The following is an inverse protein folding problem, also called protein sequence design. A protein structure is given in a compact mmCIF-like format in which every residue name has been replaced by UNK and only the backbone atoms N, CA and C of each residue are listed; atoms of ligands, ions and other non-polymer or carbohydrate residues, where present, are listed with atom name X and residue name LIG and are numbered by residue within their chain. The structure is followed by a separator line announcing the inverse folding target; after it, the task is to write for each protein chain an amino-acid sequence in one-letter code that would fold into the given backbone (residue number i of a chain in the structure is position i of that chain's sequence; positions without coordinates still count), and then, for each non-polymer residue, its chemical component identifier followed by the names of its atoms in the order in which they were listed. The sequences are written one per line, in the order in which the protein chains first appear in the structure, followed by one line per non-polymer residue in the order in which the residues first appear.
data_IF_074393224236
#
_entry.id   IF_074393224236
#
_cell.length_a   1.000
_cell.length_b   1.000
_cell.length_c   1.000
_cell.angle_alpha   90.00
_cell.angle_beta   90.00
_cell.angle_gamma   90.00
#
_symmetry.space_group_name_H-M   'P 1'
#
loop_
_entity.id
_entity.type
_entity.pdbx_description
1 polymer ?
#
# COMPACT_ATOMS: atom_id res chain seq x y z
N UNK A 1 23.07 12.98 50.25
CA UNK A 1 22.92 11.91 49.34
C UNK A 1 21.86 11.94 48.63
N UNK A 2 21.74 12.75 47.11
CA UNK A 2 20.80 12.26 46.41
C UNK A 2 20.41 11.19 45.27
N UNK A 3 19.35 9.76 45.89
CA UNK A 3 19.27 8.88 45.30
C UNK A 3 18.92 9.30 43.62
N UNK A 4 19.85 8.99 42.70
CA UNK A 4 19.55 9.12 41.47
C UNK A 4 18.58 9.01 40.56
N UNK A 5 18.33 10.29 40.05
CA UNK A 5 17.59 10.42 38.52
C UNK A 5 17.60 9.39 37.58
N UNK A 6 18.42 8.78 37.66
CA UNK A 6 18.87 7.78 36.44
C UNK A 6 17.89 6.21 36.02
N UNK A 7 16.90 6.62 36.98
CA UNK A 7 16.22 5.19 36.89
C UNK A 7 14.88 5.70 36.04
N UNK A 8 14.61 7.10 35.75
CA UNK A 8 13.24 7.49 35.14
C UNK A 8 13.58 7.43 33.59
N UNK A 9 14.88 7.16 33.07
CA UNK A 9 15.15 7.28 31.75
C UNK A 9 15.27 6.21 30.46
N UNK A 10 14.47 5.24 31.12
CA UNK A 10 14.06 4.59 29.70
C UNK A 10 12.39 3.58 29.83
N UNK A 11 11.96 4.49 30.36
CA UNK A 11 10.11 3.69 29.65
C UNK A 11 10.09 4.11 28.44
N UNK A 12 10.55 2.91 27.73
CA UNK A 12 10.17 2.78 26.41
C UNK A 12 8.70 3.03 25.96
N UNK A 13 7.97 3.85 25.53
CA UNK A 13 6.84 4.38 25.28
C UNK A 13 6.38 3.06 24.32
N UNK A 14 5.29 2.25 24.68
CA UNK A 14 4.58 1.54 23.69
C UNK A 14 3.86 2.45 23.09
N UNK A 15 3.88 2.16 21.44
CA UNK A 15 2.74 2.34 20.86
C UNK A 15 1.90 0.97 20.57
N UNK A 16 0.53 1.07 20.53
CA UNK A 16 -0.99 0.14 20.29
C UNK A 16 -0.80 0.31 18.57
N UNK A 17 -1.18 -1.03 18.09
CA UNK A 17 -2.18 -1.28 16.90
C UNK A 17 -3.18 -0.26 16.96
N UNK A 18 -3.76 -0.59 17.70
CA UNK A 18 -5.41 0.45 18.22
C UNK A 18 -5.22 1.73 18.13
N UNK A 19 -4.08 2.36 18.42
CA UNK A 19 -4.20 3.33 18.71
C UNK A 19 -3.31 4.17 17.60
N UNK A 20 -2.36 3.28 16.58
CA UNK A 20 -1.97 4.16 15.15
C UNK A 20 -3.35 3.63 14.24
N UNK A 21 -4.32 2.80 14.48
CA UNK A 21 -5.42 2.60 14.02
C UNK A 21 -6.41 3.86 14.09
N UNK A 22 -6.00 4.68 15.29
CA UNK A 22 -7.49 5.66 15.50
C UNK A 22 -6.47 6.82 14.59
N UNK A 23 -5.56 6.93 14.73
CA UNK A 23 -4.80 8.26 13.87
C UNK A 23 -5.07 8.22 12.16
N UNK A 24 -4.97 7.01 11.95
CA UNK A 24 -5.06 6.34 10.15
C UNK A 24 -6.10 6.62 9.97
N UNK A 25 -7.31 6.60 10.57
CA UNK A 25 -8.54 6.32 10.96
C UNK A 25 -8.92 7.91 10.20
N UNK A 26 -8.04 9.32 10.86
CA UNK A 26 -8.17 10.69 11.37
C UNK A 26 -8.30 11.02 9.62
N UNK A 27 -6.79 9.79 8.96
CA UNK A 27 -6.54 10.65 7.66
C UNK A 27 -7.62 9.90 6.47
N UNK A 28 -8.50 8.83 6.61
CA UNK A 28 -9.69 8.45 6.04
C UNK A 28 -10.68 9.75 5.95
N UNK A 29 -11.01 10.45 6.92
CA UNK A 29 -11.90 11.26 7.18
C UNK A 29 -11.47 12.49 6.52
N UNK A 30 -9.76 12.76 5.90
CA UNK A 30 -9.40 13.94 4.98
C UNK A 30 -9.54 13.32 3.95
N UNK A 31 -9.09 12.15 3.08
CA UNK A 31 -8.75 11.89 1.97
C UNK A 31 -9.60 10.44 1.37
N UNK A 32 -10.76 9.83 1.99
CA UNK A 32 -11.68 9.04 1.64
C UNK A 32 -10.40 8.25 1.59
N UNK A 33 -9.58 6.85 2.39
CA UNK A 33 -8.74 5.85 1.92
C UNK A 33 -9.70 4.96 1.81
N UNK A 34 -9.03 4.41 0.75
CA UNK A 34 -9.64 2.75 0.19
C UNK A 34 -9.29 1.92 1.87
N UNK A 35 -9.93 1.61 2.66
CA UNK A 35 -9.70 0.72 3.99
C UNK A 35 -10.04 -1.13 2.95
N UNK A 36 -9.02 -1.56 3.12
CA UNK A 36 -9.24 -2.72 2.81
C UNK A 36 -9.03 -3.10 1.19
N UNK A 37 -9.10 -4.01 0.34
CA UNK A 37 -8.69 -4.75 -0.81
C UNK A 37 -10.52 -4.53 -1.36
N UNK A 38 -11.23 -3.64 -2.10
CA UNK A 38 -12.51 -3.64 -2.50
C UNK A 38 -12.23 -4.58 -3.81
N UNK A 39 -12.05 -5.72 -3.39
CA UNK A 39 -12.39 -6.70 -4.61
C UNK A 39 -13.68 -6.41 -4.72
N UNK A 40 -13.67 -6.14 -6.61
CA UNK A 40 -15.44 -6.99 -6.46
C UNK A 40 -16.06 -8.25 -5.91
N UNK A 41 -16.13 -8.28 -4.43
CA UNK A 41 -16.57 -9.53 -4.18
C UNK A 41 -17.78 -9.35 -4.53
N UNK A 42 -18.46 -8.52 -4.97
CA UNK A 42 -20.63 -8.97 -4.62
C UNK A 42 -21.05 -8.70 -6.48
N UNK A 43 -20.20 -8.69 -7.24
CA UNK A 43 -21.14 -7.94 -8.91
C UNK A 43 -20.33 -8.85 -9.90
N UNK A 44 -19.09 -9.31 -9.71
CA UNK A 44 -19.01 -10.16 -11.32
C UNK A 44 -18.62 -11.40 -11.22
N UNK A 45 -19.26 -12.41 -10.03
CA UNK A 45 -19.05 -13.98 -10.38
C UNK A 45 -17.85 -14.62 -10.27
N UNK A 46 -17.05 -14.18 -10.07
CA UNK A 46 -15.70 -15.17 -10.23
C UNK A 46 -15.75 -16.10 -9.51
N UNK A 47 -16.33 -16.98 -9.90
CA UNK A 47 -16.28 -18.77 -10.20
C UNK A 47 -15.01 -18.91 -9.49
N UNK A 48 -15.02 -19.72 -8.60
CA UNK A 48 -13.43 -20.38 -8.30
C UNK A 48 -12.98 -21.49 -9.54
N UNK A 49 -13.19 -21.38 -10.42
CA UNK A 49 -12.31 -21.71 -11.81
C UNK A 49 -12.93 -21.12 -13.20
N UNK A 50 -12.65 -20.21 -13.02
CA UNK A 50 -12.77 -18.98 -14.27
C UNK A 50 -11.36 -19.05 -14.33
N UNK A 51 -10.82 -19.46 -15.39
CA UNK A 51 -9.59 -18.90 -16.01
C UNK A 51 -9.53 -17.42 -15.87
N UNK A 52 -8.03 -17.09 -16.19
CA UNK A 52 -7.62 -15.08 -15.57
C UNK A 52 -8.59 -15.16 -17.52
N UNK A 53 -9.15 -13.14 -17.23
CA UNK A 53 -9.14 -12.91 -18.48
C UNK A 53 -8.53 -13.51 -19.74
N UNK A 54 -8.75 -13.96 -20.84
CA UNK A 54 -8.34 -14.01 -22.31
C UNK A 54 -6.93 -13.08 -22.55
N UNK A 55 -7.39 -11.73 -21.70
CA UNK A 55 -6.37 -10.80 -21.98
C UNK A 55 -5.16 -10.82 -21.85
N UNK A 56 -5.22 -10.90 -20.40
CA UNK A 56 -4.29 -11.52 -20.01
C UNK A 56 -3.33 -13.04 -20.38
N UNK A 57 -3.83 -13.65 -20.27
CA UNK A 57 -2.91 -14.87 -21.08
C UNK A 57 -2.04 -14.46 -22.50
N UNK A 58 -2.59 -13.27 -23.05
CA UNK A 58 -2.17 -12.78 -24.38
C UNK A 58 -0.69 -11.89 -24.15
N UNK A 59 0.69 -12.06 -24.65
CA UNK A 59 1.59 -11.54 -24.30
C UNK A 59 2.80 -11.93 -23.29
N UNK A 60 2.23 -12.80 -22.36
CA UNK A 60 3.32 -14.21 -21.53
C UNK A 60 3.25 -13.02 -20.47
N UNK A 61 1.90 -12.10 -19.83
CA UNK A 61 1.82 -11.68 -18.88
C UNK A 61 1.60 -12.61 -17.40
N UNK A 62 0.44 -13.02 -17.54
CA UNK A 62 0.63 -13.77 -16.59
C UNK A 62 1.77 -14.87 -15.87
N UNK A 63 2.27 -15.68 -17.26
CA UNK A 63 3.27 -16.45 -16.96
C UNK A 63 4.23 -15.87 -16.05
N UNK A 64 4.84 -14.42 -16.08
CA UNK A 64 5.55 -13.45 -16.16
C UNK A 64 5.31 -13.68 -14.51
N UNK A 65 3.53 -12.72 -14.55
CA UNK A 65 3.44 -12.16 -12.75
C UNK A 65 3.40 -13.48 -12.04
N UNK A 66 2.90 -15.04 -12.77
CA UNK A 66 3.36 -16.25 -11.93
C UNK A 66 4.35 -16.40 -11.39
N UNK A 67 5.83 -16.51 -12.37
CA UNK A 67 7.11 -16.79 -12.22
C UNK A 67 7.46 -16.41 -11.12
N UNK A 68 7.42 -14.72 -10.92
CA UNK A 68 7.49 -13.54 -10.18
C UNK A 68 6.68 -13.87 -8.85
N UNK A 69 5.73 -14.46 -8.96
CA UNK A 69 5.17 -14.62 -7.57
C UNK A 69 5.68 -15.66 -6.73
N UNK A 70 6.53 -16.55 -7.57
CA UNK A 70 6.75 -18.02 -7.12
C UNK A 70 8.25 -17.66 -6.94
N UNK A 71 8.81 -16.51 -7.28
CA UNK A 71 10.23 -16.20 -7.52
C UNK A 71 10.03 -15.57 -5.45
N UNK A 72 11.67 -16.11 -4.74
CA UNK A 72 12.04 -15.67 -3.73
C UNK A 72 12.41 -14.32 -3.68
N UNK A 73 12.33 -13.63 -4.51
CA UNK A 73 13.03 -12.24 -4.49
C UNK A 73 11.98 -11.28 -4.79
N UNK A 74 11.79 -10.08 -3.84
CA UNK A 74 10.87 -8.91 -3.73
C UNK A 74 11.00 -8.62 -5.08
N UNK A 75 10.07 -8.33 -6.05
CA UNK A 75 9.78 -7.98 -6.82
C UNK A 75 8.88 -6.87 -7.50
N UNK A 76 9.21 -6.30 -8.12
CA UNK A 76 7.88 -4.61 -8.69
C UNK A 76 7.89 -4.65 -9.97
N UNK A 77 6.56 -4.77 -9.97
CA UNK A 77 5.99 -4.27 -11.69
C UNK A 77 5.38 -3.29 -11.67
N UNK A 78 5.32 -2.64 -13.40
CA UNK A 78 4.41 -1.66 -13.96
C UNK A 78 3.92 -2.22 -15.08
N UNK A 79 2.53 -2.53 -15.00
CA UNK A 79 1.56 -2.82 -15.87
C UNK A 79 1.62 -1.33 -16.73
N UNK A 80 2.35 -1.20 -17.61
CA UNK A 80 1.79 0.01 -18.72
C UNK A 80 1.02 -0.28 -19.34
N UNK A 81 0.24 1.11 -19.91
CA UNK A 81 -0.42 0.94 -21.31
C UNK A 81 -0.56 -0.03 -22.41
N UNK A 82 0.51 -0.90 -22.46
CA UNK A 82 0.84 -0.94 -24.24
C UNK A 82 -0.27 -2.89 -24.27
N UNK A 83 -1.20 -2.59 -23.24
CA UNK A 83 -2.33 -3.59 -23.36
C UNK A 83 -3.37 -2.99 -23.57
N UNK A 84 -4.36 -3.46 -24.20
CA UNK A 84 -5.91 -3.26 -24.73
C UNK A 84 -6.85 -3.69 -23.87
N UNK A 85 -6.47 -3.56 -22.33
CA UNK A 85 -6.58 -3.73 -21.23
C UNK A 85 -6.58 -2.56 -20.32
N UNK A 86 -7.77 -1.85 -19.57
CA UNK A 86 -7.31 -0.80 -18.44
C UNK A 86 -6.64 -1.77 -17.31
N UNK A 87 -5.38 -1.25 -17.02
CA UNK A 87 -4.36 -1.11 -16.30
C UNK A 87 -4.82 -1.30 -14.72
N UNK A 88 -6.03 -0.51 -14.24
CA UNK A 88 -6.34 -0.64 -13.37
C UNK A 88 -7.27 -2.16 -12.65
N UNK A 89 -8.19 -2.38 -13.95
CA UNK A 89 -8.74 -4.00 -14.03
C UNK A 89 -7.64 -5.05 -14.07
N UNK A 90 -6.21 -5.08 -14.34
CA UNK A 90 -5.35 -5.92 -14.58
C UNK A 90 -4.98 -6.11 -13.09
N UNK A 91 -4.64 -4.90 -12.28
CA UNK A 91 -4.72 -5.17 -11.02
C UNK A 91 -6.00 -6.16 -10.09
N UNK A 92 -6.54 -5.51 -10.50
CA UNK A 92 -8.05 -6.27 -9.86
C UNK A 92 -8.10 -7.97 -9.77
N UNK A 93 -8.26 -8.19 -11.60
CA UNK A 93 -8.06 -9.50 -11.84
C UNK A 93 -6.98 -10.65 -11.48
N UNK A 94 -5.99 -10.23 -11.22
CA UNK A 94 -4.49 -10.56 -10.57
C UNK A 94 -5.09 -10.70 -8.98
N UNK A 95 -5.18 -9.65 -8.40
CA UNK A 95 -5.37 -10.15 -6.72
C UNK A 95 -6.37 -10.86 -6.82
N UNK A 96 -7.05 -11.24 -7.55
CA UNK A 96 -8.83 -12.52 -7.72
C UNK A 96 -8.27 -13.67 -8.23
N UNK A 97 -7.14 -13.57 -8.92
CA UNK A 97 -6.40 -15.11 -9.23
C UNK A 97 -5.58 -15.69 -7.89
N UNK A 98 -4.68 -14.54 -7.78
CA UNK A 98 -4.20 -15.33 -6.11
C UNK A 98 -5.00 -15.15 -5.04
N UNK A 99 -5.80 -14.80 -4.77
CA UNK A 99 -6.82 -15.20 -3.94
C UNK A 99 -7.15 -16.91 -4.26
N UNK A 100 -7.76 -17.18 -4.95
CA UNK A 100 -8.02 -18.33 -5.82
C UNK A 100 -7.04 -19.99 -5.63
N UNK A 101 -5.90 -19.16 -5.85
CA UNK A 101 -4.74 -19.85 -5.86
C UNK A 101 -3.83 -20.05 -4.99
N UNK A 102 -3.95 -19.33 -3.91
CA UNK A 102 -3.32 -18.85 -2.55
C UNK A 102 -3.93 -18.52 -1.79
N UNK A 103 -5.03 -19.34 -0.99
CA UNK A 103 -5.72 -18.23 -0.54
C UNK A 103 -5.22 -17.61 1.46
N UNK A 104 -4.54 -17.94 1.14
CA UNK A 104 -3.73 -17.24 2.76
C UNK A 104 -2.42 -16.13 1.79
N UNK A 105 -2.99 -15.63 0.95
CA UNK A 105 -2.18 -14.43 0.59
C UNK A 105 -2.88 -13.65 1.01
N UNK A 106 -2.10 -12.28 1.60
CA UNK A 106 -2.65 -11.11 1.87
C UNK A 106 -2.48 -9.96 0.89
N UNK A 107 -3.59 -9.35 0.18
CA UNK A 107 -3.53 -8.82 -1.11
C UNK A 107 -4.52 -7.43 -0.64
N UNK A 108 -3.36 -5.98 -1.02
CA UNK A 108 -3.90 -4.90 -0.89
C UNK A 108 -3.78 -4.09 -1.76
N UNK A 109 -5.04 -3.04 -2.17
CA UNK A 109 -4.86 -2.62 -3.47
C UNK A 109 -5.43 -1.08 -2.55
N UNK A 110 -4.63 -0.23 -3.66
CA UNK A 110 -5.07 1.07 -3.10
C UNK A 110 -5.20 1.97 -4.51
N UNK A 111 -5.95 3.12 -4.72
CA UNK A 111 -6.33 3.48 -5.49
C UNK A 111 -6.90 4.97 -5.06
N UNK A 112 -6.80 6.25 -5.91
CA UNK A 112 -7.20 7.39 -6.13
C UNK A 112 -8.48 7.16 -6.42
N UNK A 113 -9.57 8.15 -5.41
CA UNK A 113 -11.10 7.81 -4.98
C UNK A 113 -11.09 9.08 -6.33
N UNK A 114 -10.68 9.77 -6.21
CA UNK A 114 -10.74 10.74 -6.97
C UNK A 114 -9.65 10.82 -7.92
N UNK A 115 -9.77 10.33 -9.11
CA UNK A 115 -8.37 11.17 -10.34
C UNK A 115 -8.57 11.74 -11.12
N UNK A 116 -9.41 12.86 -10.56
CA UNK A 116 -9.91 13.54 -11.47
C UNK A 116 -8.83 15.32 -10.46
N UNK A 117 -8.54 14.98 -9.18
CA UNK A 117 -7.92 15.73 -8.46
C UNK A 117 -6.78 16.10 -8.75
N UNK A 118 -5.89 17.08 -8.07
CA UNK A 118 -4.56 17.96 -8.15
C UNK A 118 -3.78 16.26 -7.49
N UNK A 119 -2.36 15.87 -8.23
CA UNK A 119 -1.54 15.29 -8.74
C UNK A 119 -0.76 15.16 -6.95
N UNK A 120 -1.28 16.22 -6.13
CA UNK A 120 -0.92 16.21 -4.42
C UNK A 120 -1.77 15.47 -3.83
N UNK A 121 -2.71 15.86 -4.31
CA UNK A 121 -4.15 15.02 -3.69
C UNK A 121 -4.03 13.54 -3.73
N UNK A 122 -3.92 13.21 -4.73
CA UNK A 122 -3.89 11.87 -5.35
C UNK A 122 -2.50 11.49 -4.42
N UNK A 123 -1.73 12.15 -4.51
CA UNK A 123 -0.72 11.18 -3.79
C UNK A 123 -0.93 11.21 -2.34
N UNK A 124 -1.37 12.56 -1.61
CA UNK A 124 -2.03 12.28 -0.01
C UNK A 124 -3.22 10.94 0.10
N UNK A 125 -4.24 10.98 -0.90
CA UNK A 125 -5.05 10.02 -1.03
C UNK A 125 -4.47 8.42 -0.95
N UNK A 126 -3.39 8.24 -1.74
CA UNK A 126 -2.51 7.25 -1.52
C UNK A 126 -1.95 6.82 -0.68
N UNK A 127 -1.10 7.65 -0.11
CA UNK A 127 -0.35 7.53 1.06
C UNK A 127 -1.01 6.95 2.24
N UNK A 128 -2.45 7.68 2.79
CA UNK A 128 -3.34 7.77 3.71
C UNK A 128 -3.78 6.41 3.47
N UNK A 129 -3.97 5.91 2.40
CA UNK A 129 -4.69 4.67 2.09
C UNK A 129 -3.57 3.44 2.29
N UNK A 130 -2.59 3.47 2.24
CA UNK A 130 -1.10 2.72 2.20
C UNK A 130 -1.23 2.53 3.66
N UNK A 131 -0.49 3.82 4.47
CA UNK A 131 -0.71 3.49 5.84
C UNK A 131 -1.62 3.42 6.98
N UNK A 132 -3.01 3.30 6.37
CA UNK A 132 -4.32 2.70 7.09
C UNK A 132 -3.93 0.86 6.59
N UNK A 133 -3.74 0.85 5.21
CA UNK A 133 -3.78 -0.87 5.30
C UNK A 133 -2.46 -1.48 5.90
N UNK A 134 -1.31 -0.63 6.06
CA UNK A 134 0.03 -1.60 6.67
C UNK A 134 -0.41 -1.39 7.85
N UNK A 135 -1.14 -0.05 8.61
CA UNK A 135 -1.03 -0.47 10.04
C UNK A 135 -2.39 -0.95 10.17
N UNK A 136 -2.96 -2.02 9.58
CA UNK A 136 -3.89 -3.30 10.29
C UNK A 136 -3.13 -4.32 10.10
N UNK A 137 -1.36 -3.99 9.46
CA UNK A 137 -0.65 -5.43 9.80
C UNK A 137 0.27 -5.41 10.16
N UNK A 138 0.13 -4.37 11.23
CA UNK A 138 1.75 -3.79 12.33
C UNK A 138 1.17 -5.19 13.60
N UNK A 139 2.40 -5.02 14.57
CA UNK A 139 1.75 -6.50 15.45
C UNK A 139 1.07 -5.35 16.96
N UNK A 140 0.70 -6.10 17.65
CA UNK A 140 -0.29 -5.57 19.02
C UNK A 140 -0.01 -4.10 19.40
N UNK A 141 1.75 -4.49 19.80
CA UNK A 141 2.29 -3.36 20.55
C UNK A 141 3.47 -3.46 19.81
N UNK A 142 3.92 -2.16 20.18
CA UNK A 142 5.58 -1.69 18.89
C UNK A 142 6.31 -0.81 20.25
N UNK A 143 7.60 -0.69 19.62
CA UNK A 143 8.29 0.22 20.50
C UNK A 143 7.79 1.80 19.64
N UNK A 144 7.26 2.89 20.10
CA UNK A 144 7.33 4.18 19.71
C UNK A 144 8.29 4.87 19.05
N UNK A 145 7.95 4.92 17.48
CA UNK A 145 8.76 5.70 17.00
C UNK A 145 8.32 7.27 16.88
N UNK A 146 9.37 8.23 16.75
CA UNK A 146 9.45 9.86 16.59
C UNK A 146 8.25 10.47 15.54
N UNK A 147 8.38 9.21 14.30
CA UNK A 147 7.81 9.74 12.91
C UNK A 147 6.06 9.38 13.45
N UNK A 148 5.63 8.05 13.82
CA UNK A 148 4.46 7.97 14.44
C UNK A 148 3.73 8.63 15.41
N UNK A 149 3.71 9.72 15.20
CA UNK A 149 2.92 10.63 16.21
C UNK A 149 1.79 11.50 15.66
N UNK A 150 1.03 12.12 16.22
CA UNK A 150 -0.20 12.75 15.97
C UNK A 150 0.02 13.79 15.06
N UNK A 151 0.90 14.99 15.48
CA UNK A 151 1.66 16.02 14.35
C UNK A 151 1.86 15.69 13.12
N UNK A 152 2.24 14.38 12.89
CA UNK A 152 2.63 13.26 11.43
C UNK A 152 1.12 13.35 10.54
N UNK A 153 0.67 13.19 11.10
CA UNK A 153 -0.91 12.67 10.78
C UNK A 153 -1.37 13.53 10.49
N UNK A 154 -1.42 14.49 10.94
CA UNK A 154 -2.04 15.98 10.65
C UNK A 154 -1.39 16.40 9.74
N UNK A 155 -0.25 16.87 9.62
CA UNK A 155 0.68 17.29 8.08
C UNK A 155 -0.06 16.50 7.12
N UNK A 156 0.12 15.37 7.55
CA UNK A 156 -0.31 14.82 6.15
C UNK A 156 -1.63 14.94 5.99
N UNK A 157 -2.62 14.94 6.39
CA UNK A 157 -4.27 15.48 6.43
C UNK A 157 -4.46 16.94 5.85
N UNK A 158 -3.22 17.86 5.83
CA UNK A 158 -3.26 18.97 5.07
C UNK A 158 -2.08 18.83 4.29
N UNK A 159 -2.05 18.00 3.53
CA UNK A 159 -1.39 17.37 1.96
C UNK A 159 0.16 17.86 2.53
N UNK A 160 0.46 17.70 3.95
CA UNK A 160 2.47 17.36 4.06
C UNK A 160 2.67 16.05 3.23
N UNK A 161 3.05 15.67 2.40
CA UNK A 161 3.68 14.34 1.72
C UNK A 161 4.56 13.65 2.22
N UNK A 162 5.40 14.71 2.73
CA UNK A 162 6.77 14.71 3.14
C UNK A 162 6.53 13.71 4.76
N UNK A 163 5.28 13.95 5.42
CA UNK A 163 4.97 13.22 6.57
C UNK A 163 4.37 11.93 6.66
N UNK A 164 3.87 12.09 5.34
CA UNK A 164 3.05 10.49 4.95
C UNK A 164 3.91 9.71 4.67
N UNK A 165 5.10 10.27 3.70
CA UNK A 165 6.41 8.99 3.19
C UNK A 165 7.56 8.52 4.55
N UNK A 166 7.27 9.72 5.95
CA UNK A 166 8.08 9.04 6.93
C UNK A 166 7.14 8.52 7.83
N UNK A 167 6.16 8.68 8.03
CA UNK A 167 4.86 7.61 8.58
C UNK A 167 4.98 6.30 8.10
N UNK A 168 4.98 6.06 6.81
CA UNK A 168 5.43 5.33 6.01
C UNK A 168 6.13 4.04 6.23
N UNK A 169 7.28 4.97 6.46
CA UNK A 169 8.85 4.35 6.74
C UNK A 169 9.12 4.06 8.12
N UNK A 170 7.96 4.61 8.98
CA UNK A 170 8.53 4.32 10.61
C UNK A 170 7.87 3.70 11.13
N UNK A 171 6.45 2.18 9.70
CA UNK A 171 5.66 1.02 10.66
C UNK A 171 6.86 0.38 10.67
N UNK A 172 6.65 -0.67 12.20
CA UNK A 172 7.55 -1.54 12.28
C UNK A 172 7.28 -2.57 11.27
N UNK A 173 8.36 -3.90 11.59
CA UNK A 173 7.79 -4.97 10.94
C UNK A 173 6.59 -5.79 10.67
N UNK A 174 5.98 -5.85 10.01
CA UNK A 174 4.58 -6.46 9.17
C UNK A 174 4.66 -8.08 10.24
N UNK A 175 3.08 -8.11 10.69
CA UNK A 175 3.10 -9.63 11.40
C UNK A 175 2.24 -10.27 10.37
N UNK A 176 2.71 -10.51 9.49
CA UNK A 176 2.20 -11.80 7.94
C UNK A 176 2.08 -12.73 8.61
N UNK A 177 2.43 -13.56 9.95
CA UNK A 177 2.24 -15.14 9.78
C UNK A 177 2.89 -16.03 9.09
N UNK A 178 3.34 -15.80 8.37
CA UNK A 178 4.27 -16.79 7.16
C UNK A 178 3.71 -16.32 5.71
N UNK A 179 2.24 -15.78 5.90
CA UNK A 179 1.61 -15.23 4.42
C UNK A 179 2.82 -14.25 3.81
N UNK A 180 1.79 -14.18 2.70
CA UNK A 180 2.72 -13.57 1.47
C UNK A 180 1.95 -12.20 1.12
N UNK A 181 2.29 -10.99 0.81
CA UNK A 181 1.75 -9.79 0.76
C UNK A 181 1.62 -9.19 -0.94
N UNK A 182 0.81 -9.02 -1.52
CA UNK A 182 0.84 -8.57 -2.83
C UNK A 182 0.22 -6.88 -2.55
N UNK A 183 1.19 -6.02 -2.81
CA UNK A 183 0.16 -4.37 -2.71
C UNK A 183 0.56 -4.33 -3.81
N UNK A 184 -1.04 -3.88 -4.39
CA UNK A 184 -1.35 -2.87 -5.64
C UNK A 184 -1.63 -1.53 -5.53
N UNK A 185 -0.94 -0.63 -6.27
CA UNK A 185 -1.18 0.78 -6.46
C UNK A 185 -1.52 0.88 -7.76
N UNK A 186 -2.66 1.51 -7.76
CA UNK A 186 -3.64 1.98 -8.88
C UNK A 186 -3.49 2.92 -9.30
N UNK A 187 -3.25 3.52 -10.76
CA UNK A 187 -3.24 4.87 -10.91
C UNK A 187 -2.02 6.03 -10.35
N UNK A 188 -1.15 5.51 -10.23
CA UNK A 188 0.56 6.18 -9.31
C UNK A 188 0.62 7.24 -10.11
N UNK A 189 0.73 6.91 -11.46
CA UNK A 189 1.29 7.74 -12.78
C UNK A 189 0.26 9.56 -12.89
N UNK A 190 -0.72 9.34 -12.14
CA UNK A 190 -1.80 10.33 -11.86
C UNK A 190 -0.88 11.26 -10.97
N UNK A 191 -0.69 10.77 -10.21
CA UNK A 191 0.43 11.50 -8.94
C UNK A 191 1.70 11.93 -9.61
N UNK A 192 2.30 11.22 -10.25
CA UNK A 192 3.23 11.94 -10.92
C UNK A 192 3.53 12.80 -12.18
N UNK A 193 3.43 14.43 -11.04
CA UNK A 193 3.59 16.08 -12.02
C UNK A 193 5.16 16.50 -12.20
N UNK A 194 5.23 17.04 -12.34
CA UNK A 194 7.11 18.02 -12.19
C UNK A 194 7.17 18.13 -10.50
N UNK A 195 5.87 18.71 -9.64
CA UNK A 195 5.72 19.34 -8.75
C UNK A 195 6.11 17.78 -7.56
N UNK A 196 5.64 16.45 -7.96
CA UNK A 196 5.64 15.51 -7.24
C UNK A 196 6.42 14.04 -8.38
N UNK A 197 7.00 14.07 -8.57
CA UNK A 197 7.79 13.72 -9.09
C UNK A 197 9.00 12.41 -8.07
N UNK A 198 9.64 13.97 -8.02
CA UNK A 198 10.57 13.51 -6.95
C UNK A 198 9.82 12.27 -5.02
N UNK A 199 8.94 12.79 -5.41
CA UNK A 199 8.30 12.33 -4.24
C UNK A 199 7.22 10.93 -4.02
N UNK A 200 6.99 10.88 -5.72
CA UNK A 200 6.57 9.27 -6.57
C UNK A 200 7.78 8.29 -6.13
N UNK A 201 8.96 9.27 -6.75
CA UNK A 201 9.96 8.40 -6.61
C UNK A 201 10.31 7.46 -4.99
N UNK A 202 9.93 8.69 -4.10
CA UNK A 202 10.36 8.32 -2.78
C UNK A 202 9.34 7.40 -2.31
N UNK A 203 8.32 7.57 -2.46
CA UNK A 203 7.19 6.42 -2.01
C UNK A 203 7.60 5.48 -2.75
N UNK A 204 7.92 5.20 -3.80
CA UNK A 204 8.52 3.98 -4.12
C UNK A 204 9.31 3.33 -3.87
N UNK A 205 10.53 4.22 -3.35
CA UNK A 205 11.60 3.38 -2.76
C UNK A 205 11.52 2.89 -1.19
N UNK A 206 10.23 3.58 -0.97
CA UNK A 206 9.47 3.39 1.08
C UNK A 206 8.97 1.94 0.30
N UNK A 207 7.84 1.60 -0.26
CA UNK A 207 6.96 0.56 -0.57
C UNK A 207 8.32 -0.49 -0.70
N UNK A 208 9.07 -0.68 -2.43
CA UNK A 208 10.27 -1.41 -2.34
C UNK A 208 10.84 -2.02 -0.79
N UNK A 209 11.25 -1.21 0.36
CA UNK A 209 11.60 -1.63 1.10
C UNK A 209 11.05 -2.17 2.48
N UNK A 210 9.05 -1.58 2.08
CA UNK A 210 8.58 -2.31 3.03
C UNK A 210 8.24 -3.49 2.77
N UNK A 211 8.06 -3.93 1.51
CA UNK A 211 7.80 -5.04 1.02
C UNK A 211 9.17 -5.73 0.56
N UNK A 212 10.49 -5.51 0.30
CA UNK A 212 11.70 -6.53 0.09
C UNK A 212 11.37 -7.10 1.95
N UNK A 213 11.55 -6.26 3.20
CA UNK A 213 11.60 -7.23 4.60
C UNK A 213 10.54 -7.93 4.71
N UNK A 214 9.78 -8.05 3.78
CA UNK A 214 7.76 -8.85 4.63
C UNK A 214 7.90 -9.83 3.08
N UNK A 215 8.56 -10.22 2.47
CA UNK A 215 8.69 -11.30 1.13
C UNK A 215 7.13 -10.69 0.19
N UNK A 216 7.72 -9.47 0.25
CA UNK A 216 6.04 -8.80 -0.59
C UNK A 216 6.50 -8.64 -2.20
N UNK A 217 5.47 -8.47 -2.84
CA UNK A 217 5.43 -8.09 -4.15
C UNK A 217 4.71 -6.71 -4.52
N UNK A 218 5.14 -5.87 -5.40
CA UNK A 218 4.66 -4.78 -5.75
C UNK A 218 3.87 -4.91 -7.40
N UNK A 219 2.68 -4.20 -7.22
CA UNK A 219 2.08 -3.98 -8.67
C UNK A 219 1.55 -2.84 -8.66
N UNK A 220 2.44 -1.84 -9.82
CA UNK A 220 1.77 -0.43 -9.99
C UNK A 220 0.97 -0.70 -11.40
N UNK A 221 -0.25 0.20 -11.55
CA UNK A 221 -1.02 0.01 -12.54
C UNK A 221 -1.20 1.36 -13.02
N UNK A 222 -1.20 1.66 -14.37
CA UNK A 222 -1.40 3.20 -14.85
C UNK A 222 -2.91 3.34 -15.32
N UNK A 223 -3.17 4.31 -15.28
CA UNK A 223 -4.48 5.10 -15.53
C UNK A 223 -4.28 5.58 -16.85
N UNK A 224 -5.49 5.71 -18.02
CA UNK A 224 -4.85 6.28 -18.72
C UNK A 224 -5.14 8.01 -18.79
N UNK A 225 -4.52 9.05 -18.91
CA UNK A 225 -5.02 10.56 -18.59
C UNK A 225 -6.24 10.74 -19.48
N UNK A 226 -7.04 11.04 -18.83
CA UNK A 226 -8.40 11.66 -19.37
C UNK A 226 -7.60 13.02 -20.89
N UNK A 227 -8.20 13.13 -21.91
CA UNK A 227 -7.49 13.84 -22.34
C UNK A 227 -9.05 15.10 -22.43
#
# INVERSE_FOLDING_TARGET
MAPSVLKRAFIRKIMTKEGLLKLAKRLDAAFSCVAHFEALEEKRGYDNGKQFPAELYKGGIQKRLLDNWLSNEPNIYTLSDGYNFNAGLAGCEWAAFLRVRNPDAIVLRVYPKDRTAKAEHILCQLLSSLIYNFATLVPEKFDKVPDLCKQNFELLATQGISAGLRILEALPPLELYGMRILCIVDALNLAEADSTADDVKKLTAVLTRILVRNNGHLLYTTAKHRK
#
